data_IF_063067928267
#
_entry.id   IF_063067928267
#
_cell.length_a   1.000
_cell.length_b   1.000
_cell.length_c   1.000
_cell.angle_alpha   90.00
_cell.angle_beta   90.00
_cell.angle_gamma   90.00
#
_symmetry.space_group_name_H-M   'P 1'
#
loop_
_entity.id
_entity.type
_entity.pdbx_description
1 polymer ?
#
# COMPACT_ATOMS: atom_id res chain seq x y z
N UNK A 1 29.15 -15.06 9.69
CA UNK A 1 28.80 -13.70 10.18
C UNK A 1 29.92 -12.49 10.25
N UNK A 2 31.47 -12.85 10.12
CA UNK A 2 32.44 -12.21 10.32
C UNK A 2 32.43 -10.93 9.88
N UNK A 3 32.54 -10.39 8.47
CA UNK A 3 32.94 -9.49 7.93
C UNK A 3 31.28 -8.02 8.92
N UNK A 4 30.36 -8.77 9.57
CA UNK A 4 29.40 -7.50 9.70
C UNK A 4 29.71 -7.78 11.38
N UNK A 5 29.98 -8.46 11.97
CA UNK A 5 30.95 -8.67 13.38
C UNK A 5 31.80 -7.76 13.63
N UNK A 6 32.60 -7.82 12.34
CA UNK A 6 33.75 -6.73 13.39
C UNK A 6 33.55 -5.08 12.62
N UNK A 7 32.58 -4.75 12.47
CA UNK A 7 32.14 -3.74 11.82
C UNK A 7 32.56 -3.01 11.13
N UNK A 8 33.50 -3.57 9.90
CA UNK A 8 34.52 -3.45 9.18
C UNK A 8 34.45 -2.36 8.10
N UNK A 9 32.91 -1.76 8.08
CA UNK A 9 32.76 -0.85 7.25
C UNK A 9 32.92 0.46 8.12
N UNK A 10 33.00 0.76 8.91
CA UNK A 10 32.87 2.02 10.22
C UNK A 10 34.83 1.89 10.32
N UNK A 11 35.31 0.75 10.28
CA UNK A 11 36.80 0.57 11.01
C UNK A 11 37.58 0.92 9.49
N UNK A 12 37.21 0.76 8.61
CA UNK A 12 37.68 0.58 7.34
C UNK A 12 36.79 1.95 6.50
N UNK A 13 36.87 2.89 7.26
CA UNK A 13 36.14 4.41 6.38
C UNK A 13 35.66 4.22 4.83
N UNK A 14 34.44 3.62 5.50
CA UNK A 14 33.68 3.71 4.65
C UNK A 14 33.64 2.88 3.30
N UNK A 15 35.10 2.59 2.99
CA UNK A 15 35.72 2.32 1.61
C UNK A 15 34.56 1.24 1.06
N UNK A 16 35.23 1.36 -0.34
CA UNK A 16 34.42 0.71 -0.96
C UNK A 16 34.48 -0.71 -1.72
N UNK A 17 35.27 -1.18 -0.77
CA UNK A 17 35.57 -3.02 -0.67
C UNK A 17 34.55 -3.78 0.75
N UNK A 18 34.96 -2.42 1.66
CA UNK A 18 34.21 -2.64 3.10
C UNK A 18 32.92 -2.48 2.87
N UNK A 19 32.04 -1.80 2.28
CA UNK A 19 31.25 -1.66 1.59
C UNK A 19 30.74 -2.95 1.07
N UNK A 20 30.82 -3.14 0.11
CA UNK A 20 30.48 -4.03 -0.78
C UNK A 20 30.36 -5.62 -0.17
N UNK A 21 31.68 -5.88 0.56
CA UNK A 21 31.94 -7.35 1.08
C UNK A 21 30.53 -6.93 2.17
N UNK A 22 30.23 -5.94 3.04
CA UNK A 22 29.14 -6.20 3.77
C UNK A 22 27.93 -6.46 3.55
N UNK A 23 27.74 -5.42 2.20
CA UNK A 23 26.34 -5.40 1.72
C UNK A 23 25.89 -6.98 1.30
N UNK A 24 27.11 -7.86 0.45
CA UNK A 24 26.96 -9.23 0.45
C UNK A 24 26.60 -9.83 1.23
N UNK A 25 27.17 -10.00 2.27
CA UNK A 25 26.94 -10.22 3.38
C UNK A 25 25.21 -10.52 3.69
N UNK A 26 24.99 -8.98 4.21
CA UNK A 26 23.74 -8.83 4.80
C UNK A 26 22.92 -9.32 3.68
N UNK A 27 23.07 -9.10 2.18
CA UNK A 27 22.22 -9.85 1.32
C UNK A 27 22.11 -11.65 1.40
N UNK A 28 23.30 -12.07 1.51
CA UNK A 28 23.02 -13.42 1.84
C UNK A 28 22.11 -13.85 3.25
N UNK A 29 22.31 -13.11 4.53
CA UNK A 29 22.14 -13.14 5.91
C UNK A 29 19.96 -13.03 5.44
N UNK A 30 19.95 -12.26 5.04
CA UNK A 30 18.36 -11.30 4.63
C UNK A 30 17.49 -12.73 3.89
N UNK A 31 18.59 -13.60 2.87
CA UNK A 31 17.83 -14.43 1.89
C UNK A 31 17.90 -15.41 2.92
N UNK A 32 18.24 -15.76 4.00
CA UNK A 32 18.17 -16.84 4.96
C UNK A 32 17.37 -16.79 5.40
N UNK A 33 17.32 -15.59 5.77
CA UNK A 33 16.15 -15.65 7.23
C UNK A 33 14.43 -15.47 6.62
N UNK A 34 14.14 -14.70 5.41
CA UNK A 34 12.89 -14.59 4.98
C UNK A 34 12.78 -16.13 3.93
N UNK A 35 13.63 -16.84 3.57
CA UNK A 35 13.67 -18.19 3.02
C UNK A 35 13.36 -19.35 4.21
N UNK A 36 14.02 -19.41 5.08
CA UNK A 36 13.71 -20.58 6.30
C UNK A 36 12.39 -20.42 6.99
N UNK A 37 11.94 -21.44 6.81
CA UNK A 37 10.61 -21.48 7.82
C UNK A 37 10.42 -22.69 8.59
N UNK A 38 9.60 -22.65 9.56
CA UNK A 38 9.07 -23.71 10.89
C UNK A 38 11.06 -23.14 11.08
N UNK A 39 10.90 -24.32 12.43
CA UNK A 39 11.65 -24.59 13.63
C UNK A 39 13.30 -23.79 13.14
N UNK A 40 13.18 -24.63 12.32
CA UNK A 40 14.99 -24.30 11.53
C UNK A 40 15.08 -22.55 11.21
N UNK A 41 14.03 -21.87 10.82
CA UNK A 41 13.67 -20.59 10.49
C UNK A 41 14.02 -19.76 12.17
N UNK A 42 13.06 -20.36 13.16
CA UNK A 42 13.27 -19.97 14.27
C UNK A 42 14.46 -19.41 14.80
N UNK A 43 15.34 -20.99 15.00
CA UNK A 43 16.73 -21.37 15.66
C UNK A 43 17.47 -20.61 14.58
N UNK A 44 17.48 -20.19 13.37
CA UNK A 44 18.40 -19.24 12.53
C UNK A 44 18.28 -17.96 13.28
N UNK A 45 17.03 -17.55 13.21
CA UNK A 45 16.55 -16.03 13.59
C UNK A 45 17.25 -15.60 14.88
N UNK A 46 17.11 -16.67 16.59
CA UNK A 46 17.74 -16.84 17.57
C UNK A 46 19.22 -16.67 17.78
N UNK A 47 19.81 -17.52 16.88
CA UNK A 47 21.01 -17.60 16.34
C UNK A 47 21.60 -16.13 15.94
N UNK A 48 21.06 -15.65 14.91
CA UNK A 48 21.19 -14.13 14.79
C UNK A 48 21.31 -13.03 15.85
N UNK A 49 19.65 -13.00 16.24
CA UNK A 49 19.76 -12.08 17.15
C UNK A 49 20.16 -12.38 18.29
N UNK A 50 20.66 -13.71 18.91
CA UNK A 50 22.23 -13.48 19.81
C UNK A 50 23.18 -12.97 19.73
N UNK A 51 23.84 -12.77 18.70
CA UNK A 51 25.41 -12.18 17.86
C UNK A 51 24.89 -10.95 18.28
N UNK A 52 25.26 -10.48 19.30
CA UNK A 52 25.40 -8.61 19.62
C UNK A 52 26.15 -8.09 18.99
N UNK A 53 27.45 -8.55 18.22
CA UNK A 53 28.23 -7.86 17.42
C UNK A 53 27.48 -7.60 16.25
N UNK A 54 27.09 -8.51 15.36
CA UNK A 54 26.65 -8.65 14.60
C UNK A 54 25.21 -7.76 14.42
N UNK A 55 24.09 -7.37 15.29
CA UNK A 55 23.10 -6.30 15.97
C UNK A 55 23.54 -5.27 15.83
N UNK A 56 24.97 -5.17 16.82
CA UNK A 56 25.37 -3.65 17.26
C UNK A 56 25.86 -2.80 15.98
N UNK A 57 26.49 -3.99 14.79
CA UNK A 57 26.90 -3.40 13.65
C UNK A 57 25.82 -2.65 12.71
N UNK A 58 24.82 -3.82 12.61
CA UNK A 58 23.78 -3.21 11.62
C UNK A 58 23.08 -2.22 12.27
N UNK A 59 22.89 -2.14 13.71
CA UNK A 59 22.29 -0.79 14.37
C UNK A 59 22.69 0.31 13.97
N UNK A 60 24.09 0.30 14.04
CA UNK A 60 24.98 1.33 13.40
C UNK A 60 25.00 1.80 11.86
N UNK A 61 25.25 0.75 11.26
CA UNK A 61 24.94 1.11 10.36
C UNK A 61 23.61 1.88 9.52
N UNK A 62 22.26 1.36 10.07
CA UNK A 62 20.78 2.10 10.00
C UNK A 62 21.01 3.55 10.31
N UNK A 63 22.06 3.95 11.43
CA UNK A 63 22.01 5.32 11.88
C UNK A 63 23.30 6.16 11.19
N UNK A 64 23.97 5.60 10.30
CA UNK A 64 25.00 6.25 9.99
C UNK A 64 24.87 7.21 8.91
N UNK A 65 25.47 8.41 8.60
CA UNK A 65 25.05 9.24 7.66
C UNK A 65 25.78 8.53 6.23
N UNK A 66 26.93 8.44 6.25
CA UNK A 66 27.67 7.37 5.46
C UNK A 66 27.04 6.73 4.97
N UNK A 67 26.35 5.86 5.43
CA UNK A 67 25.27 4.57 5.33
C UNK A 67 23.75 4.69 4.43
N UNK A 68 23.73 6.12 4.43
CA UNK A 68 22.43 6.82 4.37
C UNK A 68 22.02 6.37 2.56
N UNK A 69 21.15 6.03 2.68
CA UNK A 69 20.50 5.68 1.53
C UNK A 69 20.95 4.59 0.62
N UNK A 70 22.03 4.09 1.17
CA UNK A 70 23.04 2.65 0.51
C UNK A 70 22.17 1.47 0.47
N UNK A 71 22.01 0.63 -0.68
CA UNK A 71 21.57 -0.49 -0.08
C UNK A 71 22.12 -1.71 1.32
N UNK A 72 23.32 -1.35 1.51
CA UNK A 72 23.58 -1.97 3.10
C UNK A 72 22.78 -1.70 3.73
N UNK A 73 22.10 -0.57 4.14
CA UNK A 73 21.10 0.14 5.12
C UNK A 73 20.20 -0.30 5.07
N UNK A 74 19.70 -0.33 3.55
CA UNK A 74 17.98 -0.93 3.15
C UNK A 74 18.12 -2.35 3.62
N UNK A 75 19.10 -3.29 3.79
CA UNK A 75 19.26 -4.32 4.20
C UNK A 75 19.55 -4.68 5.70
N UNK A 76 20.32 -3.85 6.23
CA UNK A 76 20.15 -3.67 7.62
C UNK A 76 18.72 -3.61 8.46
N UNK A 77 17.85 -2.73 7.78
CA UNK A 77 16.88 -2.06 8.04
C UNK A 77 16.23 -3.68 8.39
N UNK A 78 15.82 -3.73 7.39
CA UNK A 78 15.21 -5.46 6.78
C UNK A 78 15.71 -6.48 7.52
N UNK A 79 16.61 -6.94 8.19
CA UNK A 79 17.76 -7.73 8.58
C UNK A 79 16.95 -7.84 10.41
N UNK A 80 17.04 -6.24 10.78
CA UNK A 80 16.97 -6.03 11.85
C UNK A 80 15.66 -5.74 12.08
N UNK A 81 14.35 -6.23 11.41
CA UNK A 81 12.85 -5.63 11.59
C UNK A 81 12.58 -7.40 11.89
N UNK A 82 13.10 -8.36 10.73
CA UNK A 82 12.92 -10.26 11.02
C UNK A 82 13.55 -10.58 12.82
N UNK A 83 14.55 -10.11 12.77
CA UNK A 83 14.91 -10.30 13.92
C UNK A 83 14.34 -9.81 15.18
N UNK A 84 13.86 -8.65 15.59
CA UNK A 84 12.73 -7.45 16.05
C UNK A 84 11.35 -8.78 16.12
N UNK A 85 10.88 -9.65 16.05
CA UNK A 85 9.48 -10.04 16.31
C UNK A 85 9.31 -10.40 17.44
N UNK A 86 10.89 -10.91 18.49
CA UNK A 86 9.99 -11.43 19.98
C UNK A 86 10.37 -10.34 20.93
N UNK A 87 11.85 -9.15 20.72
CA UNK A 87 12.08 -8.39 21.81
C UNK A 87 11.71 -7.02 21.51
N UNK A 88 10.94 -6.57 23.05
CA UNK A 88 9.94 -5.03 22.93
C UNK A 88 10.84 -3.85 22.83
N UNK A 89 12.08 -3.82 23.60
CA UNK A 89 12.84 -2.90 23.82
C UNK A 89 13.76 -2.12 22.02
N UNK A 90 14.18 -3.24 21.67
CA UNK A 90 14.81 -3.57 20.47
C UNK A 90 13.76 -3.20 19.27
N UNK A 91 12.48 -3.24 19.57
CA UNK A 91 11.71 -3.13 18.30
C UNK A 91 11.28 -1.39 18.31
N UNK A 92 11.48 -0.68 19.41
CA UNK A 92 11.14 0.85 19.69
C UNK A 92 12.11 1.75 19.16
N UNK A 93 13.20 1.50 19.58
CA UNK A 93 14.32 2.07 18.23
C UNK A 93 14.51 2.19 17.41
N UNK A 94 14.27 0.99 16.98
CA UNK A 94 13.97 0.86 15.14
C UNK A 94 13.04 1.28 14.68
N UNK A 95 11.94 0.99 15.36
CA UNK A 95 10.50 2.04 15.01
C UNK A 95 10.54 3.36 14.63
N UNK A 96 11.37 3.95 15.83
CA UNK A 96 11.62 5.19 15.67
C UNK A 96 12.70 5.81 14.72
N UNK A 97 13.59 4.90 14.46
CA UNK A 97 14.52 5.59 12.98
C UNK A 97 13.50 5.15 11.38
N UNK A 98 12.91 4.39 11.84
CA UNK A 98 12.26 3.83 10.48
C UNK A 98 11.04 4.83 9.85
N UNK A 99 10.16 5.18 11.59
CA UNK A 99 8.96 6.14 11.18
C UNK A 99 10.18 7.76 10.60
N UNK A 100 11.24 8.09 11.12
CA UNK A 100 11.67 9.24 10.90
C UNK A 100 12.22 9.13 9.31
N UNK A 101 12.90 7.97 8.84
CA UNK A 101 12.97 7.24 7.25
C UNK A 101 11.71 7.65 6.50
N UNK A 102 10.74 7.13 6.66
CA UNK A 102 9.48 7.24 6.18
C UNK A 102 8.69 8.19 5.96
N UNK A 103 8.67 9.05 7.05
CA UNK A 103 7.67 10.69 7.11
C UNK A 103 8.58 11.43 6.75
N UNK A 104 9.79 11.70 7.40
CA UNK A 104 10.64 12.90 7.57
C UNK A 104 11.68 12.74 6.53
N UNK A 105 11.75 11.68 5.63
CA UNK A 105 12.92 11.39 4.79
C UNK A 105 12.80 11.68 3.09
N UNK A 106 14.21 12.75 3.14
CA UNK A 106 14.42 13.53 1.55
C UNK A 106 13.66 12.62 0.52
N UNK A 107 12.71 13.36 -0.42
CA UNK A 107 11.70 12.71 -1.47
C UNK A 107 12.46 12.10 -2.60
N UNK A 108 14.18 12.70 -2.72
CA UNK A 108 15.46 12.27 -3.35
C UNK A 108 15.60 11.19 -3.19
N UNK A 109 15.46 10.76 -2.12
CA UNK A 109 15.96 9.05 -1.68
C UNK A 109 14.46 8.00 -1.47
N UNK A 110 14.06 7.79 -2.32
CA UNK A 110 12.56 7.04 -2.79
C UNK A 110 12.57 5.41 -2.36
N UNK A 111 13.99 5.14 -2.91
CA UNK A 111 14.17 3.30 -2.08
C UNK A 111 14.14 3.21 -0.77
N UNK A 112 15.01 4.08 -0.39
CA UNK A 112 15.20 4.10 1.21
C UNK A 112 13.50 4.34 2.08
N UNK A 113 12.91 4.94 1.20
CA UNK A 113 11.65 5.50 2.29
C UNK A 113 10.58 4.45 2.09
N UNK A 114 10.43 3.56 0.89
CA UNK A 114 10.05 2.56 0.13
C UNK A 114 10.40 1.70 1.44
N UNK A 115 11.38 1.57 1.79
CA UNK A 115 12.15 0.13 2.15
C UNK A 115 11.51 0.42 4.00
N UNK A 116 11.76 1.61 4.38
CA UNK A 116 11.04 2.03 5.69
C UNK A 116 9.70 1.77 5.75
N UNK A 117 8.89 2.53 5.11
CA UNK A 117 7.70 1.41 4.98
C UNK A 117 7.54 0.37 4.89
N UNK A 118 7.60 -0.52 3.86
CA UNK A 118 6.98 -1.70 4.21
C UNK A 118 8.07 -2.25 5.45
N UNK A 119 8.76 -2.04 5.93
CA UNK A 119 9.30 -2.79 6.82
C UNK A 119 8.54 -2.66 8.36
N UNK A 120 7.72 -1.27 8.28
CA UNK A 120 6.99 -0.37 9.48
C UNK A 120 5.91 -1.68 9.33
N UNK A 121 5.28 -1.59 7.24
CA UNK A 121 4.18 -2.27 7.72
C UNK A 121 4.40 -3.80 8.52
N UNK A 122 5.56 -4.37 8.19
CA UNK A 122 5.74 -5.74 8.65
C UNK A 122 5.64 -5.42 10.02
N UNK A 123 6.56 -4.28 11.12
CA UNK A 123 6.72 -4.57 12.03
C UNK A 123 4.93 -4.18 13.21
N UNK A 124 4.40 -3.53 12.49
CA UNK A 124 3.03 -3.25 13.00
C UNK A 124 1.80 -4.16 13.00
N UNK A 125 2.51 -5.14 11.68
CA UNK A 125 1.38 -6.46 11.76
C UNK A 125 1.79 -7.63 12.45
N UNK A 126 3.25 -7.44 12.97
CA UNK A 126 3.75 -8.39 13.98
C UNK A 126 3.70 -8.24 15.39
N UNK A 127 3.10 -6.74 15.56
CA UNK A 127 2.68 -6.20 16.70
C UNK A 127 1.78 -6.87 17.57
N UNK A 128 1.41 -7.25 18.43
CA UNK A 128 0.18 -6.85 19.12
C UNK A 128 -0.25 -5.89 19.84
N UNK A 129 -0.02 -5.17 20.01
CA UNK A 129 0.46 -3.84 20.12
C UNK A 129 0.85 -2.62 19.56
N UNK A 130 0.34 -1.43 19.27
CA UNK A 130 1.07 -0.52 18.35
C UNK A 130 1.92 0.40 19.74
N UNK A 131 0.90 0.66 20.25
CA UNK A 131 0.60 1.89 21.46
C UNK A 131 2.53 1.51 22.21
N UNK A 132 3.30 -0.10 22.06
CA UNK A 132 4.36 -0.60 22.65
C UNK A 132 5.62 0.09 21.46
N UNK A 133 4.82 0.28 20.31
CA UNK A 133 5.69 0.87 19.62
C UNK A 133 6.38 2.09 19.20
N UNK A 134 5.13 3.00 19.22
CA UNK A 134 5.09 4.58 19.13
C UNK A 134 4.36 5.22 20.22
N UNK A 135 5.36 5.99 21.33
CA UNK A 135 4.98 6.71 22.48
C UNK A 135 3.64 7.52 21.63
N UNK A 136 3.15 7.89 22.83
CA UNK A 136 1.97 9.02 22.55
C UNK A 136 2.38 9.91 22.13
N UNK A 137 3.14 10.99 22.50
CA UNK A 137 4.07 12.12 21.68
C UNK A 137 3.84 12.17 20.35
N UNK A 138 4.71 10.98 20.35
CA UNK A 138 4.97 10.69 18.86
C UNK A 138 3.81 10.61 17.74
N UNK A 139 2.81 10.43 18.54
CA UNK A 139 1.24 9.54 17.72
C UNK A 139 0.78 10.49 16.85
N UNK A 140 0.51 11.44 16.92
CA UNK A 140 -0.04 12.80 16.17
C UNK A 140 0.37 13.46 14.96
N UNK A 141 2.00 13.58 15.18
CA UNK A 141 2.83 13.69 14.11
C UNK A 141 3.14 12.85 13.19
N UNK A 142 3.22 11.12 13.75
CA UNK A 142 3.01 9.69 12.73
C UNK A 142 1.66 10.13 11.87
N UNK A 143 0.78 10.03 12.89
CA UNK A 143 -0.51 9.69 11.60
C UNK A 143 -0.38 10.84 11.06
N UNK A 144 -0.72 12.46 11.11
CA UNK A 144 -0.63 13.46 10.12
C UNK A 144 0.52 12.94 9.12
N UNK A 145 1.67 12.68 9.48
CA UNK A 145 2.67 12.17 8.48
C UNK A 145 2.19 11.09 7.48
N UNK A 146 1.85 10.24 7.97
CA UNK A 146 0.84 9.05 7.48
C UNK A 146 -0.15 9.65 6.22
N UNK A 147 -1.11 10.51 6.67
CA UNK A 147 -1.79 11.34 6.15
C UNK A 147 -0.95 11.84 5.24
N UNK A 148 -0.09 13.22 4.98
CA UNK A 148 0.71 13.94 4.16
C UNK A 148 0.70 12.53 2.88
N UNK A 149 1.75 11.26 3.63
CA UNK A 149 2.14 10.13 2.66
C UNK A 149 1.05 10.05 1.80
N UNK A 150 -0.05 9.41 2.07
CA UNK A 150 -1.45 9.06 1.50
C UNK A 150 -1.47 9.86 0.35
N UNK A 151 -2.05 11.62 0.45
CA UNK A 151 -2.26 12.31 -0.68
C UNK A 151 -1.14 12.52 -1.51
N UNK A 152 0.18 12.20 -1.56
CA UNK A 152 1.31 12.57 -2.52
C UNK A 152 1.04 11.29 -3.77
N UNK A 153 0.02 12.37 -4.40
CA UNK A 153 -0.06 11.62 -6.02
C UNK A 153 0.81 12.27 -7.05
N UNK A 154 1.55 10.66 -7.66
CA UNK A 154 2.42 10.82 -8.59
C UNK A 154 3.47 9.59 -8.31
N UNK A 155 4.69 9.21 -8.37
CA UNK A 155 5.57 8.41 -8.67
C UNK A 155 5.89 7.65 -7.28
N UNK A 156 5.21 7.78 -6.19
CA UNK A 156 5.05 7.25 -4.90
C UNK A 156 4.14 6.50 -4.47
N UNK A 157 3.53 5.34 -5.51
CA UNK A 157 2.86 4.73 -4.98
C UNK A 157 2.60 3.19 -3.71
N UNK A 158 4.64 2.96 -3.87
CA UNK A 158 5.00 1.77 -2.59
C UNK A 158 4.24 2.43 -1.41
N UNK A 159 4.92 3.87 -1.17
CA UNK A 159 4.83 4.98 -0.07
C UNK A 159 3.37 4.96 0.60
N UNK A 160 2.57 5.15 -0.67
CA UNK A 160 1.01 6.20 -0.06
C UNK A 160 0.44 4.31 0.23
N UNK A 161 0.94 3.30 -0.43
CA UNK A 161 -0.14 1.65 -0.14
C UNK A 161 0.48 1.57 1.14
N UNK A 162 1.66 2.00 1.48
CA UNK A 162 2.46 1.13 3.19
C UNK A 162 1.68 2.05 3.96
N UNK A 163 1.22 3.78 3.58
CA UNK A 163 0.71 4.03 4.27
C UNK A 163 -0.84 4.22 4.49
N UNK A 164 -1.45 3.59 3.60
CA UNK A 164 -2.46 2.77 3.79
C UNK A 164 -2.56 1.85 4.67
N UNK A 165 -1.98 0.82 4.49
CA UNK A 165 -2.13 -0.47 5.34
C UNK A 165 -1.23 -0.16 6.61
N UNK A 166 -0.46 0.88 7.16
CA UNK A 166 -0.25 0.90 8.63
C UNK A 166 -1.58 1.71 8.88
N UNK A 167 -2.09 3.12 8.47
CA UNK A 167 -3.09 3.39 8.85
C UNK A 167 -4.33 2.39 9.55
N UNK A 168 -4.58 1.81 8.18
CA UNK A 168 -5.47 0.67 8.40
C UNK A 168 -5.39 -0.17 10.23
N UNK A 169 -3.87 -0.55 9.72
CA UNK A 169 -3.81 -1.30 11.19
C UNK A 169 -3.78 -0.69 12.16
N UNK A 170 -3.63 0.76 12.54
CA UNK A 170 -3.76 1.50 13.80
C UNK A 170 -5.64 1.87 13.76
N UNK A 171 -6.66 2.08 12.65
CA UNK A 171 -7.40 1.92 12.87
C UNK A 171 -8.37 0.76 13.55
N UNK A 172 -7.46 -0.56 13.34
CA UNK A 172 -8.06 -2.35 13.59
C UNK A 172 -7.70 -1.91 15.51
N UNK A 173 -6.52 -1.52 15.55
CA UNK A 173 -5.84 -1.42 16.91
C UNK A 173 -6.46 -0.41 17.87
N UNK A 174 -6.63 0.57 17.79
CA UNK A 174 -6.92 2.06 18.29
C UNK A 174 -8.98 2.28 18.37
N UNK A 175 -9.55 1.66 17.74
CA UNK A 175 -10.89 1.24 17.44
C UNK A 175 -11.32 1.40 18.88
N UNK A 176 -10.52 0.36 20.35
CA UNK A 176 -11.32 0.74 21.43
C UNK A 176 -10.79 1.76 22.61
N UNK A 177 -9.54 2.21 21.76
CA UNK A 177 -8.62 3.01 22.95
C UNK A 177 -9.11 4.34 22.18
N UNK A 178 -9.86 5.31 23.41
CA UNK A 178 -10.20 6.94 23.23
C UNK A 178 -9.19 7.95 23.37
N UNK A 179 -7.90 7.42 23.71
CA UNK A 179 -7.08 8.43 23.73
C UNK A 179 -6.42 8.42 22.67
N UNK A 180 -6.02 7.38 21.60
CA UNK A 180 -5.71 7.51 20.15
C UNK A 180 -6.13 7.80 18.86
N UNK A 181 -7.50 7.26 19.38
CA UNK A 181 -9.25 7.58 18.65
C UNK A 181 -9.14 8.65 18.18
N UNK A 182 -9.19 9.35 18.46
CA UNK A 182 -9.71 10.79 18.42
C UNK A 182 -8.71 11.27 16.93
N UNK A 183 -7.20 11.48 17.27
CA UNK A 183 -6.58 12.48 16.50
C UNK A 183 -6.86 11.51 15.25
N UNK A 184 -6.64 9.93 15.21
CA UNK A 184 -6.54 9.16 14.27
C UNK A 184 -8.14 9.09 12.76
N UNK A 185 -9.36 9.11 14.08
CA UNK A 185 -10.58 9.19 13.63
C UNK A 185 -10.71 10.72 12.64
N UNK A 186 -9.96 12.08 13.06
CA UNK A 186 -10.47 12.82 12.81
C UNK A 186 -9.13 13.34 11.59
N UNK A 187 -7.99 12.63 11.42
CA UNK A 187 -6.91 12.50 10.21
C UNK A 187 -7.42 11.70 8.98
N UNK A 188 -8.41 10.84 9.56
CA UNK A 188 -9.17 9.42 8.54
C UNK A 188 -9.91 10.47 7.84
N UNK A 189 -11.03 11.17 8.89
CA UNK A 189 -12.16 11.73 8.31
C UNK A 189 -11.58 12.77 7.25
N UNK A 190 -10.28 13.79 7.36
CA UNK A 190 -10.02 14.60 6.50
C UNK A 190 -9.35 14.42 5.35
N UNK A 191 -8.49 13.06 5.42
CA UNK A 191 -8.43 12.68 4.05
C UNK A 191 -9.46 11.64 3.31
N UNK A 192 -9.99 11.07 3.79
CA UNK A 192 -11.27 10.46 3.03
C UNK A 192 -11.55 10.73 2.08
N UNK A 193 -12.42 12.30 1.93
CA UNK A 193 -12.81 12.17 0.59
C UNK A 193 -12.02 12.15 -0.85
N UNK A 194 -10.13 12.89 -0.65
CA UNK A 194 -9.99 12.66 -1.35
C UNK A 194 -9.71 10.95 -2.15
N UNK A 195 -9.05 10.36 -0.72
CA UNK A 195 -9.42 8.87 -1.24
C UNK A 195 -10.41 8.29 -1.91
N UNK A 196 -11.63 8.66 -1.71
CA UNK A 196 -12.48 8.35 -2.53
C UNK A 196 -12.87 8.91 -3.63
N UNK A 197 -12.79 10.29 -3.64
CA UNK A 197 -12.68 10.47 -5.10
C UNK A 197 -11.66 10.25 -6.35
N UNK A 198 -10.97 9.75 -5.54
CA UNK A 198 -9.26 8.90 -6.67
C UNK A 198 -9.92 7.52 -6.47
N UNK A 199 -10.34 6.94 -5.72
CA UNK A 199 -11.21 5.51 -6.15
C UNK A 199 -12.14 5.38 -7.18
N UNK A 200 -12.98 6.17 -6.96
CA UNK A 200 -14.17 6.57 -8.01
C UNK A 200 -13.61 7.22 -9.62
N UNK A 201 -13.15 7.64 -9.68
CA UNK A 201 -12.61 8.69 -10.55
C UNK A 201 -11.16 8.38 -11.46
N UNK A 202 -10.49 7.69 -10.79
CA UNK A 202 -9.10 7.68 -11.26
C UNK A 202 -8.44 8.69 -10.55
N UNK A 203 -6.84 8.92 -10.67
CA UNK A 203 -6.25 10.06 -10.60
C UNK A 203 -6.35 11.04 -11.58
N UNK A 204 -6.45 11.83 -11.22
CA UNK A 204 -6.97 13.34 -12.24
C UNK A 204 -5.80 14.05 -13.14
N UNK A 205 -5.14 13.31 -12.81
CA UNK A 205 -3.41 13.60 -13.68
C UNK A 205 -3.16 12.98 -15.27
N UNK A 206 -4.29 12.43 -15.93
CA UNK A 206 -4.40 11.51 -17.21
C UNK A 206 -4.89 12.13 -18.09
N UNK A 207 -5.73 13.28 -18.17
CA UNK A 207 -6.31 13.35 -20.10
C UNK A 207 -6.36 12.62 -20.61
N UNK A 208 -6.36 11.42 -20.64
CA UNK A 208 -6.93 10.67 -21.98
C UNK A 208 -7.29 11.58 -23.25
N UNK A 209 -7.04 11.93 -23.46
CA UNK A 209 -7.47 12.20 -24.76
C UNK A 209 -8.21 11.09 -25.43
N UNK A 210 -9.57 10.86 -25.87
CA UNK A 210 -9.86 9.77 -26.43
C UNK A 210 -9.27 10.02 -27.96
N UNK A 211 -8.64 9.31 -28.33
CA UNK A 211 -7.85 9.04 -29.96
C UNK A 211 -8.65 8.27 -30.24
N UNK A 212 -10.23 9.15 -30.98
CA UNK A 212 -11.10 8.90 -31.71
C UNK A 212 -11.71 10.35 -32.10
N UNK A 213 -10.57 11.08 -32.96
CA UNK A 213 -10.83 12.58 -33.93
C UNK A 213 -10.59 12.37 -35.34
N UNK A 214 -11.69 11.10 -36.06
CA UNK A 214 -11.22 11.00 -37.29
C UNK A 214 -11.82 12.15 -37.63
N UNK A 215 -10.47 13.19 -39.02
CA UNK A 215 -10.74 13.93 -39.52
C UNK A 215 -10.58 13.35 -40.69
N UNK A 216 -11.01 13.11 -41.78
CA UNK A 216 -10.87 12.29 -42.64
C UNK A 216 -10.62 13.92 -44.01
N UNK A 217 -9.64 13.48 -44.04
CA UNK A 217 -9.28 14.15 -46.00
C UNK A 217 -8.76 13.71 -46.45
N UNK A 218 -8.73 13.65 -48.22
CA UNK A 218 -8.36 12.30 -48.67
C UNK A 218 -7.44 12.82 -49.75
N UNK A 219 -7.01 11.55 -50.63
CA UNK A 219 -5.95 11.69 -52.35
C UNK A 219 -4.35 11.98 -51.70
N UNK A 220 -4.35 10.17 -52.45
CA UNK A 220 -2.90 9.88 -53.16
C UNK A 220 -1.42 10.35 -52.69
N UNK A 221 -0.80 9.14 -52.00
CA UNK A 221 0.09 8.58 -53.59
C UNK A 221 0.68 7.20 -53.31
N UNK A 222 0.18 6.44 -54.41
CA UNK A 222 1.09 5.09 -54.32
C UNK A 222 2.84 4.95 -53.87
N UNK A 223 3.21 3.73 -53.45
CA UNK A 223 4.13 2.90 -53.77
C UNK A 223 3.81 1.62 -52.89
N UNK A 224 3.76 0.34 -53.89
CA UNK A 224 4.21 -0.91 -52.90
C UNK A 224 4.94 -1.04 -52.22
N UNK A 225 5.17 -1.92 -50.44
CA UNK A 225 5.38 -2.92 -50.88
C UNK A 225 5.01 -4.13 -49.51
N UNK A 226 5.20 -5.38 -50.30
CA UNK A 226 4.16 -6.48 -50.13
C UNK A 226 4.64 -7.06 -48.06
N UNK A 227 3.23 -7.06 -47.82
CA UNK A 227 2.89 -8.32 -46.76
C UNK A 227 4.32 -8.88 -46.01
N UNK A 228 4.19 -8.21 -44.86
CA UNK A 228 4.54 -9.25 -43.82
C UNK A 228 3.52 -9.10 -42.77
N UNK A 229 2.10 -9.92 -42.38
CA UNK A 229 1.20 -9.87 -41.19
C UNK A 229 2.00 -10.84 -40.37
N UNK A 230 2.81 -9.88 -39.66
CA UNK A 230 3.07 -10.82 -38.05
C UNK A 230 1.92 -10.85 -37.11
N UNK A 231 1.63 -11.90 -37.03
CA UNK A 231 0.38 -11.78 -36.23
C UNK A 231 0.85 -11.53 -34.29
N UNK A 232 0.89 -10.57 -34.21
CA UNK A 232 1.24 -10.02 -32.34
C UNK A 232 0.17 -10.65 -31.61
N UNK A 233 0.20 -12.13 -31.32
CA UNK A 233 -0.57 -12.69 -29.84
C UNK A 233 0.01 -11.16 -29.18
N UNK A 234 -0.98 -10.36 -28.73
CA UNK A 234 -0.28 -10.29 -27.13
C UNK A 234 -0.74 -11.10 -26.12
N UNK A 235 0.29 -11.40 -25.79
CA UNK A 235 0.26 -11.89 -24.34
C UNK A 235 -0.36 -10.99 -23.17
N UNK A 236 -1.29 -10.83 -22.57
CA UNK A 236 -1.82 -10.34 -21.74
C UNK A 236 -0.96 -10.39 -20.68
N UNK A 237 0.50 -9.82 -20.35
CA UNK A 237 1.32 -9.45 -19.20
C UNK A 237 0.92 -8.29 -18.91
N UNK A 238 0.23 -7.83 -18.05
CA UNK A 238 0.06 -6.36 -17.67
C UNK A 238 1.73 -6.12 -17.00
N UNK A 239 1.54 -4.67 -17.57
CA UNK A 239 2.92 -4.10 -17.44
C UNK A 239 3.53 -3.99 -15.53
N UNK A 240 4.21 -3.93 -15.49
CA UNK A 240 5.12 -3.93 -14.21
C UNK A 240 3.85 -2.66 -12.91
N UNK A 241 3.52 -1.64 -13.55
CA UNK A 241 3.49 0.05 -13.33
C UNK A 241 1.74 -0.57 -13.07
N UNK A 242 1.28 -1.59 -14.06
CA UNK A 242 -0.79 -1.57 -13.45
C UNK A 242 -0.55 -2.18 -12.56
N UNK A 243 0.41 -3.38 -12.19
CA UNK A 243 0.32 -4.15 -11.16
C UNK A 243 0.26 -3.41 -9.67
N UNK A 244 1.63 -2.68 -9.31
CA UNK A 244 2.00 -1.46 -8.47
C UNK A 244 0.47 -0.25 -7.99
N UNK A 245 0.01 -0.12 -8.94
CA UNK A 245 -1.23 0.55 -9.15
C UNK A 245 -2.59 0.02 -8.25
N UNK A 246 -2.78 -0.91 -9.04
CA UNK A 246 -3.76 -1.97 -8.80
C UNK A 246 -3.71 -1.97 -6.91
N UNK A 247 -2.74 -2.86 -6.40
CA UNK A 247 -1.73 -3.06 -5.08
C UNK A 247 -2.45 -1.32 -4.07
N UNK A 248 -2.12 -0.52 -4.67
CA UNK A 248 -2.34 0.65 -3.71
C UNK A 248 -4.11 0.86 -3.57
N UNK A 249 -4.38 0.98 -5.06
CA UNK A 249 -5.74 0.82 -4.76
C UNK A 249 -6.62 -0.16 -4.03
N UNK A 250 -6.33 -1.52 -4.22
CA UNK A 250 -6.53 -2.82 -2.83
C UNK A 250 -6.46 -1.82 -1.38
N UNK A 251 -5.14 -1.17 -1.39
CA UNK A 251 -4.77 -0.83 0.05
C UNK A 251 -5.92 0.26 0.56
N UNK A 252 -5.95 1.32 -0.45
CA UNK A 252 -6.55 2.70 -0.41
C UNK A 252 -8.38 1.82 0.11
N UNK A 253 -8.93 0.97 -0.75
CA UNK A 253 -10.57 0.36 -0.57
C UNK A 253 -10.19 -0.33 1.00
N UNK A 254 -8.95 -0.92 1.50
CA UNK A 254 -8.88 -1.73 2.38
C UNK A 254 -8.95 -1.06 3.59
N UNK A 255 -8.61 0.48 3.27
CA UNK A 255 -8.27 1.69 4.78
C UNK A 255 -9.57 2.11 4.75
N UNK A 256 -10.07 2.42 3.90
CA UNK A 256 -11.53 3.47 3.45
C UNK A 256 -12.86 1.92 4.13
N UNK A 257 -12.89 0.97 3.88
CA UNK A 257 -13.51 0.07 4.66
C UNK A 257 -13.31 -0.41 6.27
N UNK A 258 -12.02 -0.87 6.40
CA UNK A 258 -11.91 -0.75 7.97
C UNK A 258 -12.05 0.59 8.80
N UNK A 259 -12.18 1.55 7.92
CA UNK A 259 -12.25 3.05 9.03
C UNK A 259 -13.80 2.77 8.81
N UNK A 260 -14.60 2.79 8.29
CA UNK A 260 -15.79 2.82 8.32
C UNK A 260 -16.41 1.85 9.20
N UNK A 261 -16.01 0.36 9.35
CA UNK A 261 -16.36 -0.44 10.46
C UNK A 261 -16.00 -0.25 11.86
N UNK A 262 -14.37 0.08 11.87
CA UNK A 262 -13.87 0.25 13.18
C UNK A 262 -14.01 1.39 13.62
N UNK A 263 -13.67 2.85 13.18
CA UNK A 263 -13.83 4.18 13.32
C UNK A 263 -15.52 4.21 13.26
N UNK A 264 -16.53 3.94 12.74
CA UNK A 264 -18.08 4.54 12.60
C UNK A 264 -17.95 5.70 11.70
N UNK A 265 -16.87 5.88 10.99
CA UNK A 265 -17.16 7.20 9.97
C UNK A 265 -18.79 6.70 9.48
N UNK A 266 -19.10 7.93 8.78
CA UNK A 266 -20.15 8.34 8.31
C UNK A 266 -19.71 8.61 6.07
N UNK A 267 -19.48 7.93 5.76
CA UNK A 267 -19.09 8.35 3.87
C UNK A 267 -20.03 9.16 3.47
N UNK A 268 -21.37 9.10 3.87
CA UNK A 268 -22.87 10.24 3.23
C UNK A 268 -22.45 11.50 3.82
N UNK A 269 -21.68 11.56 5.19
CA UNK A 269 -21.19 12.83 5.90
C UNK A 269 -19.34 13.54 4.88
N UNK A 270 -19.52 12.15 4.39
CA UNK A 270 -18.04 12.63 3.43
C UNK A 270 -18.13 13.45 2.46
N UNK A 271 -18.11 14.73 2.16
CA UNK A 271 -18.27 15.48 1.00
C UNK A 271 -17.57 15.33 -0.03
N UNK A 272 -17.69 14.47 -1.06
CA UNK A 272 -16.25 14.42 -2.16
C UNK A 272 -15.91 15.57 -2.37
N UNK A 273 -16.47 16.74 -2.39
CA UNK A 273 -15.97 18.40 -3.33
C UNK A 273 -16.87 18.39 -4.13
N UNK A 274 -16.48 19.91 -5.08
CA UNK A 274 -18.12 20.51 -5.43
C UNK A 274 -18.06 19.57 -7.20
N UNK A 275 -18.76 19.70 -7.58
CA UNK A 275 -19.10 18.58 -8.92
C UNK A 275 -19.23 16.94 -9.14
N UNK A 276 -20.04 16.83 -8.16
CA UNK A 276 -21.46 15.34 -7.94
C UNK A 276 -22.36 16.37 -8.23
N UNK A 277 -23.33 15.90 -9.61
CA UNK A 277 -24.48 16.07 -9.97
C UNK A 277 -24.73 15.95 -8.46
N UNK A 278 -26.24 16.74 -8.50
CA UNK A 278 -27.00 16.25 -7.16
C UNK A 278 -27.79 14.94 -6.35
N UNK A 279 -27.61 14.42 -7.73
CA UNK A 279 -28.10 12.78 -7.62
C UNK A 279 -26.97 11.50 -7.25
N UNK A 280 -25.79 12.32 -7.48
CA UNK A 280 -24.79 11.04 -7.65
C UNK A 280 -24.40 10.61 -5.65
N UNK A 281 -24.72 9.70 -5.71
CA UNK A 281 -24.55 9.06 -4.13
C UNK A 281 -23.21 8.06 -4.49
N UNK A 282 -22.17 8.50 -3.13
CA UNK A 282 -20.78 7.66 -3.30
C UNK A 282 -21.21 5.96 -3.56
N UNK A 283 -22.59 6.01 -3.18
CA UNK A 283 -22.41 4.13 -3.07
C UNK A 283 -22.60 3.96 -4.85
N UNK A 284 -23.27 4.58 -5.43
CA UNK A 284 -23.41 4.59 -7.10
C UNK A 284 -22.02 5.02 -7.84
N UNK A 285 -20.96 5.60 -7.58
CA UNK A 285 -19.53 5.83 -7.88
C UNK A 285 -18.98 4.45 -7.61
N UNK A 286 -18.84 3.90 -6.58
CA UNK A 286 -18.18 3.14 -6.04
C UNK A 286 -18.49 1.37 -6.91
N UNK A 287 -19.81 1.78 -6.60
CA UNK A 287 -20.70 0.66 -7.80
C UNK A 287 -19.96 0.44 -9.47
N UNK A 288 -20.05 1.45 -9.92
CA UNK A 288 -19.44 1.73 -11.01
C UNK A 288 -17.80 1.11 -11.00
N UNK A 289 -17.54 1.79 -10.55
CA UNK A 289 -16.07 1.36 -10.44
C UNK A 289 -16.06 -0.13 -10.01
N UNK A 290 -16.53 -0.79 -9.31
CA UNK A 290 -16.76 -2.01 -9.26
C UNK A 290 -17.02 -3.50 -10.74
N UNK A 291 -17.65 -2.20 -11.28
CA UNK A 291 -18.25 -3.05 -12.91
C UNK A 291 -16.94 -2.77 -13.98
N UNK A 292 -16.35 -1.53 -13.48
CA UNK A 292 -14.84 -1.10 -13.89
C UNK A 292 -13.86 -2.28 -14.18
N UNK A 293 -13.93 -2.65 -12.93
CA UNK A 293 -12.70 -3.41 -12.01
C UNK A 293 -12.61 -4.77 -12.67
N UNK A 294 -14.32 -5.41 -12.80
CA UNK A 294 -14.16 -7.01 -13.63
C UNK A 294 -14.39 -6.87 -14.64
N UNK A 295 -13.74 -5.70 -16.23
CA UNK A 295 -13.63 -5.95 -16.87
C UNK A 295 -12.18 -5.93 -17.52
N UNK A 296 -10.92 -5.39 -16.51
CA UNK A 296 -10.02 -5.44 -16.94
C UNK A 296 -9.06 -6.81 -16.18
N UNK A 297 -8.67 -7.67 -16.14
CA UNK A 297 -7.93 -9.01 -15.92
C UNK A 297 -8.22 -9.47 -14.49
N UNK A 298 -8.22 -10.45 -14.55
CA UNK A 298 -8.67 -11.73 -13.53
C UNK A 298 -7.57 -11.53 -12.27
N UNK A 299 -7.60 -11.47 -11.13
CA UNK A 299 -6.86 -11.61 -10.59
C UNK A 299 -6.67 -11.92 -8.80
N UNK A 300 -5.93 -11.80 -7.72
CA UNK A 300 -6.54 -12.60 -6.35
C UNK A 300 -6.63 -10.67 -5.67
N UNK A 301 -6.22 -10.44 -6.33
CA UNK A 301 -6.21 -8.55 -5.82
C UNK A 301 -7.33 -7.46 -6.31
N UNK A 302 -7.59 -8.25 -7.61
CA UNK A 302 -9.06 -8.27 -7.98
C UNK A 302 -10.14 -8.38 -7.48
N UNK A 303 -9.96 -9.72 -7.04
CA UNK A 303 -11.17 -10.38 -5.99
C UNK A 303 -11.25 -9.55 -4.70
N UNK A 304 -9.88 -9.35 -4.22
CA UNK A 304 -9.66 -8.47 -2.78
C UNK A 304 -10.49 -7.06 -3.44
N UNK A 305 -9.94 -6.14 -4.15
CA UNK A 305 -10.73 -5.35 -4.47
C UNK A 305 -12.27 -5.21 -4.74
N UNK A 306 -12.81 -6.21 -4.99
CA UNK A 306 -14.39 -6.57 -5.19
C UNK A 306 -15.23 -6.62 -3.76
N UNK A 307 -14.20 -7.59 -3.34
CA UNK A 307 -15.36 -8.10 -1.93
C UNK A 307 -15.26 -6.79 -0.93
N UNK A 308 -13.63 -6.14 -0.98
CA UNK A 308 -13.62 -4.91 -0.71
C UNK A 308 -15.03 -3.33 -0.98
N UNK A 309 -14.97 -3.29 -2.44
CA UNK A 309 -15.43 -2.08 -2.74
C UNK A 309 -17.47 -2.70 -2.46
N UNK A 310 -18.13 -4.19 -2.50
CA UNK A 310 -19.14 -4.65 -2.09
C UNK A 310 -19.44 -4.19 -0.67
N UNK A 311 -18.51 -4.25 0.15
CA UNK A 311 -18.29 -4.10 1.88
C UNK A 311 -18.90 -2.14 1.98
N UNK A 312 -18.11 -1.74 1.19
CA UNK A 312 -18.25 -0.23 0.69
C UNK A 312 -19.52 0.02 0.65
N UNK A 313 -19.94 -0.29 -0.55
CA UNK A 313 -21.09 0.01 -1.05
C UNK A 313 -22.66 -0.39 -0.14
N UNK A 314 -22.40 -1.86 0.80
CA UNK A 314 -23.36 -2.40 1.23
C UNK A 314 -23.41 -1.01 2.74
N UNK A 315 -22.07 -0.75 3.17
CA UNK A 315 -21.87 0.28 4.20
C UNK A 315 -22.52 1.77 3.91
N UNK A 316 -22.20 2.10 2.87
CA UNK A 316 -23.11 3.44 2.15
C UNK A 316 -24.33 3.35 1.96
N UNK A 317 -25.25 2.17 1.92
CA UNK A 317 -26.36 2.18 1.62
C UNK A 317 -27.00 1.45 2.94
N UNK A 318 -26.59 0.77 3.40
CA UNK A 318 -27.59 1.25 4.96
C UNK A 318 -27.65 2.44 5.64
N UNK A 319 -26.77 2.86 5.61
CA UNK A 319 -27.20 4.76 6.18
C UNK A 319 -27.71 5.43 5.11
N UNK A 320 -28.62 5.21 3.66
CA UNK A 320 -29.20 6.18 3.15
C UNK A 320 -30.51 5.71 3.32
N UNK A 321 -31.21 4.62 4.26
CA UNK A 321 -31.79 3.98 4.63
C UNK A 321 -32.71 4.80 6.07
N UNK A 322 -31.51 5.29 6.53
CA UNK A 322 -31.81 6.35 8.06
C UNK A 322 -32.11 7.78 7.62
N UNK A 323 -31.45 7.93 6.49
CA UNK A 323 -31.44 9.41 6.18
C UNK A 323 -32.46 10.50 5.42
N UNK A 324 -33.20 9.54 4.97
CA UNK A 324 -34.96 9.57 4.53
C UNK A 324 -34.63 10.46 2.93
N UNK A 325 -33.42 10.55 2.57
CA UNK A 325 -32.61 11.08 0.98
C UNK A 325 -33.60 10.12 -0.27
N UNK A 326 -34.80 10.55 -0.76
CA UNK A 326 -35.42 9.67 -1.99
C UNK A 326 -33.92 9.38 -3.01
N UNK A 327 -33.56 8.40 -2.67
CA UNK A 327 -32.63 7.96 -3.68
C UNK A 327 -33.69 7.49 -5.17
N UNK A 328 -33.68 8.14 -6.44
CA UNK A 328 -34.11 7.78 -7.73
C UNK A 328 -34.13 5.84 -8.14
N UNK A 329 -35.49 5.88 -8.15
CA UNK A 329 -35.66 4.71 -8.33
C UNK A 329 -35.36 3.75 -9.45
N UNK A 330 -35.02 4.23 -10.04
CA UNK A 330 -34.23 4.14 -11.75
C UNK A 330 -32.78 3.28 -11.16
N UNK A 331 -31.72 4.74 -10.72
CA UNK A 331 -30.50 4.42 -10.36
C UNK A 331 -30.15 3.40 -9.05
N UNK A 332 -31.46 2.93 -8.42
CA UNK A 332 -31.09 1.89 -7.29
C UNK A 332 -31.72 0.28 -8.15
N UNK A 333 -32.47 0.63 -9.71
CA UNK A 333 -32.64 -0.72 -10.02
C UNK A 333 -31.32 -0.82 -10.70
N UNK A 334 -30.87 -0.27 -11.73
CA UNK A 334 -29.54 -0.07 -12.46
C UNK A 334 -28.02 -0.84 -11.82
N UNK A 335 -28.26 0.04 -10.29
CA UNK A 335 -27.40 -0.24 -9.05
C UNK A 335 -27.72 -1.59 -8.96
N UNK A 336 -28.38 -2.35 -9.09
CA UNK A 336 -28.92 -3.68 -8.24
C UNK A 336 -28.90 -4.63 -9.71
N UNK A 337 -28.75 -4.41 -10.89
CA UNK A 337 -28.19 -5.21 -11.81
C UNK A 337 -26.63 -5.41 -12.27
N UNK A 338 -25.95 -3.97 -12.06
CA UNK A 338 -24.58 -3.96 -12.16
C UNK A 338 -24.01 -4.77 -10.83
N UNK A 339 -24.57 -4.62 -9.80
CA UNK A 339 -24.33 -5.87 -8.52
C UNK A 339 -24.70 -7.22 -8.87
N UNK A 340 -26.03 -7.47 -9.12
CA UNK A 340 -25.74 -8.91 -9.78
C UNK A 340 -25.09 -9.43 -10.96
N UNK A 341 -24.48 -8.47 -11.70
CA UNK A 341 -23.66 -9.43 -13.03
C UNK A 341 -22.71 -9.52 -12.46
N UNK A 342 -21.87 -8.39 -11.20
CA UNK A 342 -20.40 -8.67 -10.78
C UNK A 342 -20.56 -10.02 -9.64
N UNK A 343 -21.73 -9.90 -9.32
CA UNK A 343 -22.01 -11.16 -7.87
C UNK A 343 -21.73 -12.40 -8.71
N UNK A 344 -22.34 -12.79 -10.12
CA UNK A 344 -22.47 -13.60 -10.67
C UNK A 344 -20.67 -14.13 -11.46
N UNK A 345 -19.87 -12.90 -11.71
CA UNK A 345 -19.04 -12.77 -11.99
C UNK A 345 -17.71 -13.29 -10.66
N UNK A 346 -18.01 -13.13 -9.44
CA UNK A 346 -17.13 -13.42 -8.77
C UNK A 346 -17.13 -14.81 -8.16
N UNK A 347 -18.87 -15.51 -8.49
CA UNK A 347 -18.89 -16.89 -8.06
C UNK A 347 -17.94 -17.35 -9.23
N UNK A 348 -18.33 -17.46 -10.41
CA UNK A 348 -17.00 -18.23 -11.30
C UNK A 348 -15.43 -17.96 -10.91
N UNK A 349 -15.16 -16.84 -10.87
CA UNK A 349 -14.29 -16.89 -10.26
C UNK A 349 -13.77 -17.14 -8.33
N UNK A 350 -14.17 -17.27 -7.71
CA UNK A 350 -14.01 -17.83 -6.78
C UNK A 350 -13.92 -19.23 -6.86
N UNK A 351 -14.68 -20.21 -7.59
CA UNK A 351 -14.90 -21.37 -8.43
C UNK A 351 -13.48 -21.56 -8.94
N UNK A 352 -12.73 -20.77 -9.96
CA UNK A 352 -11.62 -20.85 -10.46
C UNK A 352 -10.50 -20.74 -9.49
N UNK A 353 -10.21 -20.13 -8.26
CA UNK A 353 -8.95 -19.84 -7.87
C UNK A 353 -9.26 -20.80 -6.48
N UNK A 354 -10.40 -21.48 -6.29
CA UNK A 354 -10.15 -22.55 -5.36
C UNK A 354 -9.14 -24.07 -5.65
N UNK A 355 -9.39 -24.09 -7.20
CA UNK A 355 -8.77 -25.35 -7.71
C UNK A 355 -7.86 -24.64 -8.95
N UNK A 356 -7.19 -23.90 -8.45
CA UNK A 356 -5.75 -23.43 -8.89
C UNK A 356 -4.42 -23.90 -7.69
#
# INVERSE_FOLDING_TARGET
>A
MSPVIYDIVHHAGHSAWSTQVVERSLGVILRLIVNTKGDTGADLRQQISSDKGSIGTMKKIVVCEECKGRELQMKAMQILTHLCIDETANRGNLTKVLVRIFINGDSSNTSIRKTAGETLVLLFLSSKSVATLLPKEEHNEFVGGLAKILLQVGDNDTCRKNAAEILEHLCIQFAEDGEYLSTLKNTITGVMPEVLREICHGSTGEEEKPEYARSDTDIESQSETKKKKRNKKKNASSSPGQNEQHKLYVALLSLCVTACEKLHLDLNAISLGQAMDPGECVAFSLATKMVQLNRDLITADSLTAMKLTTRMVIAAMKKLEGNGTTVDRANLESLIDSLSSVSETMLDLEGCIVFA
#
